data_IF_299997906517
#
_entry.id   IF_299997906517
#
_cell.length_a   1.000
_cell.length_b   1.000
_cell.length_c   1.000
_cell.angle_alpha   90.00
_cell.angle_beta   90.00
_cell.angle_gamma   90.00
#
_symmetry.space_group_name_H-M   'P 1'
#
loop_
_entity.id
_entity.type
_entity.pdbx_description
1 polymer ?
#
# COMPACT_ATOMS: atom_id res chain seq x y z
N UNK A 1 -20.51 19.15 25.41
CA UNK A 1 -19.24 18.46 24.43
C UNK A 1 -18.44 19.37 25.11
N UNK A 2 -16.90 18.65 25.70
CA UNK A 2 -15.87 19.66 26.28
C UNK A 2 -14.70 19.54 25.06
N UNK A 3 -14.51 21.12 24.52
CA UNK A 3 -13.99 21.17 23.26
C UNK A 3 -12.41 21.32 23.70
N UNK A 4 -11.54 20.18 23.19
CA UNK A 4 -10.22 20.00 23.71
C UNK A 4 -9.41 21.14 23.11
N UNK A 5 -9.71 22.08 22.23
CA UNK A 5 -8.56 23.19 22.21
C UNK A 5 -8.59 24.20 23.24
N UNK A 6 -10.20 24.54 23.66
CA UNK A 6 -10.57 25.67 24.36
C UNK A 6 -10.83 25.05 26.36
N UNK A 7 -11.14 23.60 26.44
CA UNK A 7 -10.89 23.12 27.32
C UNK A 7 -13.09 23.21 28.47
N UNK A 8 -13.52 24.06 27.33
CA UNK A 8 -14.81 24.52 27.64
C UNK A 8 -16.02 23.25 27.28
N UNK A 9 -17.03 23.41 28.27
CA UNK A 9 -17.97 22.46 28.09
C UNK A 9 -18.88 23.42 27.20
N UNK A 10 -18.92 23.43 25.62
CA UNK A 10 -20.06 24.03 24.71
C UNK A 10 -21.46 22.97 24.33
N UNK A 11 -22.34 23.54 23.49
CA UNK A 11 -23.94 22.88 23.38
C UNK A 11 -23.04 22.75 22.17
N UNK A 12 -22.76 21.43 21.28
CA UNK A 12 -22.10 21.53 20.20
C UNK A 12 -23.47 20.37 19.25
N UNK A 13 -23.44 20.63 18.08
CA UNK A 13 -24.51 19.64 17.15
C UNK A 13 -23.21 18.86 16.41
N UNK A 14 -23.57 17.38 17.41
CA UNK A 14 -22.74 16.44 16.35
C UNK A 14 -22.74 15.89 15.16
N UNK A 15 -24.16 16.36 14.83
CA UNK A 15 -24.26 16.01 13.47
C UNK A 15 -25.62 16.57 12.65
N UNK A 16 -25.84 16.80 11.52
CA UNK A 16 -26.51 17.44 11.18
C UNK A 16 -27.08 16.41 9.69
N UNK A 17 -28.54 16.14 8.85
CA UNK A 17 -28.49 15.20 8.11
C UNK A 17 -27.47 15.37 6.52
N UNK A 18 -26.97 16.56 6.44
CA UNK A 18 -26.33 16.70 5.56
C UNK A 18 -24.53 16.21 5.53
N UNK A 19 -24.05 16.35 7.56
CA UNK A 19 -22.76 15.79 7.68
C UNK A 19 -23.00 14.48 7.70
N UNK A 20 -24.11 14.15 8.33
CA UNK A 20 -23.64 12.10 8.32
C UNK A 20 -24.06 11.62 7.33
N UNK A 21 -24.69 12.27 5.76
CA UNK A 21 -24.41 11.63 4.50
C UNK A 21 -22.97 11.75 3.82
N UNK A 22 -22.11 12.94 4.33
CA UNK A 22 -21.04 13.04 3.58
C UNK A 22 -19.90 12.06 4.55
N UNK A 23 -20.06 11.71 5.73
CA UNK A 23 -19.56 11.23 6.59
C UNK A 23 -19.85 9.16 5.94
N UNK A 24 -21.11 9.14 5.44
CA UNK A 24 -21.38 7.99 5.21
C UNK A 24 -21.05 7.80 3.97
N UNK A 25 -20.99 8.82 3.13
CA UNK A 25 -20.43 8.49 1.52
C UNK A 25 -19.15 8.07 1.48
N UNK A 26 -18.03 9.24 2.12
CA UNK A 26 -16.81 9.22 2.60
C UNK A 26 -16.21 7.55 2.96
N UNK A 27 -16.92 7.13 3.96
CA UNK A 27 -16.51 5.58 4.70
C UNK A 27 -16.64 4.70 3.74
N UNK A 28 -17.53 4.83 2.74
CA UNK A 28 -18.14 3.83 1.38
C UNK A 28 -17.51 3.75 0.35
N UNK A 29 -16.86 4.88 -0.06
CA UNK A 29 -15.98 5.19 -1.24
C UNK A 29 -14.82 4.92 -0.81
N UNK A 30 -14.48 5.19 0.28
CA UNK A 30 -12.96 4.48 0.92
C UNK A 30 -13.27 2.88 0.87
N UNK A 31 -13.81 2.33 1.69
CA UNK A 31 -14.01 1.07 1.70
C UNK A 31 -14.08 0.23 0.11
N UNK A 32 -14.74 0.90 -0.82
CA UNK A 32 -15.11 0.13 -2.46
C UNK A 32 -13.29 0.27 -2.85
N UNK A 33 -12.99 1.47 -2.56
CA UNK A 33 -11.13 1.65 -3.12
C UNK A 33 -10.52 0.75 -2.72
N UNK A 34 -10.58 0.39 -1.34
CA UNK A 34 -9.76 -0.37 -0.66
C UNK A 34 -9.96 -1.76 -1.19
N UNK A 35 -11.13 -2.39 -1.22
CA UNK A 35 -11.56 -3.65 -1.78
C UNK A 35 -11.57 -3.68 -3.42
N UNK A 36 -11.32 -2.68 -4.35
CA UNK A 36 -10.90 -2.13 -5.35
C UNK A 36 -9.60 -2.45 -5.57
N UNK A 37 -8.34 -2.40 -5.03
CA UNK A 37 -6.82 -2.33 -5.42
C UNK A 37 -6.28 -3.60 -4.60
N UNK A 38 -7.22 -4.35 -3.65
CA UNK A 38 -7.37 -5.86 -2.98
C UNK A 38 -7.24 -6.42 -4.12
N UNK A 39 -8.58 -6.37 -5.12
CA UNK A 39 -8.57 -7.13 -6.35
C UNK A 39 -7.72 -6.89 -7.82
N UNK A 40 -6.74 -6.41 -7.85
CA UNK A 40 -6.19 -5.90 -8.73
C UNK A 40 -5.38 -7.09 -9.17
N UNK A 41 -5.65 -7.64 -10.82
CA UNK A 41 -4.60 -8.57 -11.25
C UNK A 41 -4.47 -8.29 -12.40
N UNK A 42 -4.64 -7.18 -13.36
CA UNK A 42 -4.65 -6.50 -14.49
C UNK A 42 -2.96 -5.13 -14.23
N UNK A 43 -2.45 -5.25 -15.50
CA UNK A 43 -0.93 -4.49 -15.25
C UNK A 43 -1.38 -3.32 -15.02
N UNK A 44 -2.44 -2.80 -15.73
CA UNK A 44 -2.82 -1.56 -15.33
C UNK A 44 -4.01 -0.67 -14.67
N UNK A 45 -3.59 0.50 -13.91
CA UNK A 45 -4.91 0.77 -13.48
C UNK A 45 -5.46 2.56 -14.58
N UNK A 46 -6.75 3.00 -14.73
CA UNK A 46 -7.13 3.75 -15.05
C UNK A 46 -8.17 4.68 -14.56
N UNK A 47 -8.10 5.75 -13.53
CA UNK A 47 -9.24 6.53 -13.12
C UNK A 47 -9.93 6.77 -14.26
N UNK A 48 -11.27 6.18 -13.60
CA UNK A 48 -12.24 7.54 -14.44
C UNK A 48 -12.69 9.24 -13.97
N UNK A 49 -12.70 9.78 -15.50
CA UNK A 49 -12.55 11.40 -15.56
C UNK A 49 -13.41 11.97 -14.33
N UNK A 50 -12.80 12.51 -13.40
CA UNK A 50 -13.24 13.77 -12.51
C UNK A 50 -13.48 15.10 -13.63
N UNK A 51 -14.02 15.98 -13.21
CA UNK A 51 -14.45 17.37 -13.98
C UNK A 51 -12.82 18.08 -13.84
N UNK A 52 -12.00 17.67 -13.20
CA UNK A 52 -11.06 18.30 -12.50
C UNK A 52 -9.80 17.59 -12.68
N UNK A 53 -8.46 17.77 -13.33
CA UNK A 53 -7.17 17.09 -13.98
C UNK A 53 -6.89 16.78 -12.67
N UNK A 54 -5.93 15.94 -12.81
CA UNK A 54 -5.69 14.78 -13.72
C UNK A 54 -6.28 13.77 -13.56
N UNK A 55 -7.12 13.38 -14.70
CA UNK A 55 -8.29 12.77 -14.58
C UNK A 55 -8.29 11.98 -16.22
N UNK A 56 -8.91 10.66 -16.53
CA UNK A 56 -8.43 9.84 -17.30
C UNK A 56 -6.92 8.86 -17.69
N UNK A 57 -6.25 9.24 -16.69
CA UNK A 57 -5.03 8.58 -16.83
C UNK A 57 -5.19 6.88 -17.33
N UNK A 58 -3.81 6.62 -17.89
CA UNK A 58 -3.82 4.84 -17.39
C UNK A 58 -2.58 4.94 -17.34
N UNK A 59 -2.33 4.63 -16.07
CA UNK A 59 -0.71 4.01 -15.28
C UNK A 59 -0.57 2.61 -14.99
N UNK A 60 0.53 1.98 -15.05
CA UNK A 60 1.24 0.98 -14.18
C UNK A 60 0.70 0.64 -12.88
N UNK A 61 0.00 -0.29 -12.63
CA UNK A 61 -0.41 -0.50 -10.70
C UNK A 61 0.56 -0.23 -9.97
N UNK A 62 1.88 -0.38 -10.44
CA UNK A 62 3.20 -0.20 -9.23
C UNK A 62 3.64 1.35 -9.76
N UNK A 63 2.86 2.25 -10.34
CA UNK A 63 3.39 3.76 -10.31
C UNK A 63 3.05 4.38 -8.69
N UNK A 64 3.94 4.71 -8.25
CA UNK A 64 4.12 5.69 -7.09
C UNK A 64 3.08 6.64 -7.11
N UNK A 65 2.48 7.40 -8.43
CA UNK A 65 1.63 8.16 -8.14
C UNK A 65 -0.06 7.60 -7.32
N UNK A 66 -0.24 6.08 -7.78
CA UNK A 66 -1.03 5.98 -7.19
C UNK A 66 -1.25 5.80 -5.22
N UNK A 67 0.34 6.19 -5.19
CA UNK A 67 0.39 6.24 -3.28
C UNK A 67 -0.55 6.96 -2.85
N UNK A 68 -0.61 8.60 -3.38
CA UNK A 68 -0.89 9.39 -3.22
C UNK A 68 -2.93 9.60 -3.94
N UNK A 69 -2.38 9.14 -5.07
CA UNK A 69 -3.93 9.93 -6.13
C UNK A 69 -4.72 8.77 -6.37
N UNK A 70 -4.53 7.93 -5.73
CA UNK A 70 -5.96 6.61 -6.00
C UNK A 70 -6.99 7.21 -5.05
N UNK A 71 -8.24 7.42 -6.43
CA UNK A 71 -9.60 7.51 -5.92
C UNK A 71 -10.13 6.82 -4.88
N UNK A 72 -10.87 7.48 -3.89
CA UNK A 72 -11.34 8.74 -4.14
C UNK A 72 -10.49 9.78 -3.12
N UNK A 73 -10.12 10.99 -4.12
CA UNK A 73 -9.34 11.82 -3.83
C UNK A 73 -9.61 13.52 -3.25
N UNK A 74 -11.43 12.91 -2.59
CA UNK A 74 -11.71 14.33 -1.82
C UNK A 74 -13.42 13.86 -1.52
N UNK A 75 -13.75 15.14 -0.83
CA UNK A 75 -15.04 14.85 -0.41
C UNK A 75 -15.94 14.77 -1.52
N UNK A 76 -17.25 13.70 -1.23
CA UNK A 76 -17.80 13.55 -2.45
C UNK A 76 -17.61 13.54 -3.73
N UNK A 77 -16.17 13.25 -3.92
CA UNK A 77 -15.84 12.36 -4.84
C UNK A 77 -16.36 11.41 -6.15
N UNK A 78 -16.44 11.24 -6.87
CA UNK A 78 -17.07 10.34 -7.60
C UNK A 78 -16.22 9.12 -8.25
N UNK A 79 -15.09 9.76 -8.52
CA UNK A 79 -13.64 9.28 -9.06
C UNK A 79 -13.35 7.66 -8.30
N UNK A 80 -13.14 6.79 -9.49
CA UNK A 80 -13.00 5.60 -9.34
C UNK A 80 -11.98 4.72 -9.95
N UNK A 81 -10.97 4.02 -9.60
CA UNK A 81 -10.07 3.30 -10.49
C UNK A 81 -10.54 2.37 -11.39
N UNK A 82 -10.49 1.76 -12.37
CA UNK A 82 -10.79 0.57 -12.64
C UNK A 82 -9.47 -0.23 -14.01
N UNK A 83 -9.39 -1.45 -13.19
CA UNK A 83 -8.11 -2.24 -13.66
C UNK A 83 -8.45 -1.93 -15.54
N UNK A 84 -7.05 -1.94 -16.22
CA UNK A 84 -7.40 -2.32 -17.65
C UNK A 84 -6.19 -3.34 -17.67
N UNK A 85 -6.24 -4.00 -19.60
CA UNK A 85 -5.30 -5.02 -19.73
C UNK A 85 -4.68 -4.40 -20.42
N UNK A 86 -3.33 -5.04 -20.99
CA UNK A 86 -2.17 -4.49 -21.72
C UNK A 86 -2.54 -4.22 -22.53
N UNK A 87 -3.53 -4.81 -23.86
CA UNK A 87 -4.49 -4.66 -24.84
C UNK A 87 -4.75 -3.01 -24.55
N UNK A 88 -5.51 -3.41 -23.92
CA UNK A 88 -6.42 -1.87 -23.70
C UNK A 88 -5.44 -0.67 -22.91
N UNK A 89 -4.71 -1.04 -22.66
CA UNK A 89 -3.55 -0.31 -21.98
C UNK A 89 -2.84 0.60 -23.28
N UNK A 90 -2.56 -0.56 -24.26
CA UNK A 90 -1.81 0.12 -25.33
C UNK A 90 -2.79 0.48 -26.44
N UNK A 91 -3.89 0.56 -26.47
CA UNK A 91 -4.35 1.14 -27.62
C UNK A 91 -5.09 2.36 -27.14
N UNK A 92 -5.51 2.62 -25.91
CA UNK A 92 -5.75 3.74 -24.99
C UNK A 92 -4.44 4.44 -24.79
N UNK A 93 -3.19 4.36 -24.94
CA UNK A 93 -1.26 4.85 -24.90
C UNK A 93 -1.66 5.08 -22.81
N UNK A 94 -0.50 4.49 -22.62
CA UNK A 94 0.09 4.76 -21.28
C UNK A 94 0.06 6.26 -20.89
N UNK A 95 -0.20 6.90 -19.99
CA UNK A 95 -0.20 8.18 -19.73
C UNK A 95 1.19 8.51 -19.35
N UNK A 96 1.62 9.73 -19.35
CA UNK A 96 2.89 9.86 -18.26
C UNK A 96 2.36 10.19 -16.90
N UNK A 97 3.11 9.85 -16.48
CA UNK A 97 3.13 10.72 -14.51
C UNK A 97 2.77 11.93 -14.17
N UNK A 98 1.35 12.46 -13.64
CA UNK A 98 1.51 14.09 -14.14
C UNK A 98 2.01 14.50 -12.80
N UNK A 99 2.95 15.70 -13.19
CA UNK A 99 3.58 16.82 -12.36
C UNK A 99 1.86 17.07 -11.08
N UNK A 100 1.90 16.91 -9.82
CA UNK A 100 0.85 17.26 -9.11
C UNK A 100 1.66 18.37 -8.09
N UNK A 101 1.67 19.52 -7.94
CA UNK A 101 2.44 20.39 -7.50
C UNK A 101 1.79 20.15 -5.83
N UNK A 102 2.70 20.24 -4.99
CA UNK A 102 2.06 20.80 -3.72
C UNK A 102 1.80 22.22 -2.87
N UNK A 103 0.16 22.27 -2.61
CA UNK A 103 -0.29 23.07 -2.63
C UNK A 103 0.14 22.80 -0.06
N UNK A 104 0.17 24.26 0.59
CA UNK A 104 0.13 24.62 1.58
C UNK A 104 -1.22 24.81 2.40
N UNK A 105 -1.73 24.19 3.09
CA UNK A 105 -3.40 23.82 3.51
C UNK A 105 -3.02 23.99 5.14
N UNK A 106 -3.88 25.23 5.44
CA UNK A 106 -3.63 25.34 6.90
C UNK A 106 -4.70 25.28 7.47
N UNK A 107 -5.37 24.68 8.53
CA UNK A 107 -6.54 24.44 9.04
C UNK A 107 -6.55 25.49 9.96
N UNK A 108 -8.36 25.78 9.57
CA UNK A 108 -8.61 27.68 10.50
C UNK A 108 -8.51 26.81 11.54
N UNK A 109 -9.09 25.95 12.11
CA UNK A 109 -9.63 25.77 14.15
C UNK A 109 -8.25 25.58 14.73
N UNK A 110 -7.80 24.49 13.56
CA UNK A 110 -6.39 23.93 14.85
C UNK A 110 -4.95 24.68 14.26
N UNK A 111 -4.97 25.80 13.44
CA UNK A 111 -3.61 26.45 12.71
C UNK A 111 -2.30 25.31 12.17
N UNK A 112 -2.69 24.28 12.06
CA UNK A 112 -2.04 22.90 11.75
C UNK A 112 -1.64 23.78 10.60
N UNK A 113 -0.39 23.25 9.30
CA UNK A 113 -0.22 23.27 8.29
C UNK A 113 0.05 22.02 7.83
N UNK A 114 -1.03 21.56 6.18
CA UNK A 114 -0.17 20.29 5.85
C UNK A 114 0.42 20.64 4.26
N UNK A 115 1.12 19.82 3.70
CA UNK A 115 1.28 20.20 2.57
C UNK A 115 0.58 18.63 2.13
N UNK A 116 -0.40 19.27 1.12
CA UNK A 116 -1.17 18.70 0.11
C UNK A 116 -0.68 18.67 -1.54
N UNK A 117 -1.38 17.50 -2.39
CA UNK A 117 -0.53 17.98 -3.57
C UNK A 117 -1.96 18.30 -4.05
N UNK A 118 -1.77 19.69 -4.97
CA UNK A 118 -3.19 20.12 -5.03
C UNK A 118 -3.96 19.24 -6.47
N UNK A 119 -5.48 19.19 -5.83
CA UNK A 119 -6.06 18.63 -6.93
C UNK A 119 -6.67 17.51 -5.53
N UNK A 120 -6.01 16.96 -4.48
CA UNK A 120 -6.46 16.42 -3.43
C UNK A 120 -7.38 17.13 -2.38
N UNK A 121 -7.91 16.52 -1.89
CA UNK A 121 -8.55 17.32 -0.36
C UNK A 121 -7.36 17.16 0.35
N UNK A 122 -7.62 17.62 1.86
CA UNK A 122 -6.91 17.69 2.76
C UNK A 122 -7.18 16.23 3.86
N UNK A 123 -6.56 15.65 3.91
CA UNK A 123 -6.70 13.41 4.77
C UNK A 123 -7.29 12.97 3.56
N UNK A 124 -7.09 13.43 2.25
CA UNK A 124 -7.25 12.08 1.09
C UNK A 124 -5.85 11.60 0.43
N UNK A 125 -4.78 12.38 0.62
CA UNK A 125 -3.88 12.17 -0.39
C UNK A 125 -3.20 11.01 0.43
N UNK A 126 -3.80 9.83 0.33
CA UNK A 126 -3.41 8.54 0.52
C UNK A 126 -4.64 7.36 -0.31
N UNK A 127 -3.62 5.72 -0.65
CA UNK A 127 -4.25 5.07 -1.54
C UNK A 127 -5.23 3.98 -0.10
N UNK A 128 -6.14 4.38 0.41
CA UNK A 128 -7.10 3.52 0.79
C UNK A 128 -6.99 2.32 1.14
N UNK A 129 -6.56 1.67 -0.21
CA UNK A 129 -6.37 0.14 -0.50
C UNK A 129 -4.85 -0.11 0.08
N UNK A 130 -3.75 0.41 0.00
CA UNK A 130 -2.59 0.19 1.10
C UNK A 130 -2.57 0.07 2.13
N UNK A 131 -3.00 1.93 2.83
CA UNK A 131 -3.69 1.86 4.23
C UNK A 131 -4.43 0.79 4.95
N UNK A 132 -5.14 -0.25 4.35
CA UNK A 132 -5.92 -0.94 4.78
C UNK A 132 -5.42 -2.52 5.14
N UNK A 133 -4.45 -2.55 3.77
CA UNK A 133 -3.06 -3.85 4.12
C UNK A 133 -2.42 -3.40 4.92
N UNK A 134 -1.49 -2.40 5.01
CA UNK A 134 -0.68 -1.89 6.41
C UNK A 134 -1.24 -2.23 7.41
N UNK A 135 -2.21 -1.31 7.99
CA UNK A 135 -3.12 -1.53 8.81
C UNK A 135 -3.74 -3.72 8.99
N UNK A 136 -4.10 -4.48 8.65
CA UNK A 136 -4.31 -5.68 8.60
C UNK A 136 -3.19 -6.33 8.93
N UNK A 137 -2.12 -5.61 8.31
CA UNK A 137 -0.81 -6.82 8.07
C UNK A 137 0.19 -6.09 9.54
N UNK A 138 0.07 -4.99 9.82
CA UNK A 138 0.39 -4.55 11.39
C UNK A 138 -0.01 -5.21 12.34
N UNK A 139 -1.85 -5.53 12.30
CA UNK A 139 -2.55 -5.67 13.20
C UNK A 139 -2.10 -7.44 13.20
N UNK A 140 -2.07 -8.25 12.48
CA UNK A 140 -1.54 -9.49 11.61
C UNK A 140 -0.05 -9.70 12.35
N UNK A 141 0.88 -8.87 12.21
CA UNK A 141 2.31 -8.91 12.81
C UNK A 141 1.91 -9.15 14.29
N UNK A 142 1.43 -8.03 14.62
CA UNK A 142 1.44 -7.79 15.89
C UNK A 142 0.93 -8.86 16.89
N UNK A 143 -0.28 -9.61 16.35
CA UNK A 143 -0.54 -10.83 17.48
C UNK A 143 0.35 -12.04 17.07
N UNK A 144 1.14 -12.38 15.96
CA UNK A 144 1.89 -12.98 15.89
C UNK A 144 2.95 -13.31 16.85
N UNK A 145 3.40 -12.07 17.01
CA UNK A 145 4.44 -11.66 17.93
C UNK A 145 4.46 -12.34 19.31
N UNK A 146 3.23 -12.34 19.78
CA UNK A 146 2.73 -12.75 20.90
C UNK A 146 2.76 -14.71 21.00
N UNK A 147 2.69 -14.91 20.17
CA UNK A 147 2.33 -16.36 20.03
C UNK A 147 3.84 -16.70 20.35
N UNK A 148 3.93 -18.42 20.82
CA UNK A 148 5.01 -19.15 20.90
C UNK A 148 5.87 -19.43 19.21
N UNK A 149 7.30 -19.33 19.35
CA UNK A 149 8.11 -19.73 18.42
C UNK A 149 7.45 -20.51 17.82
N UNK A 150 7.21 -21.67 17.28
CA UNK A 150 6.68 -22.59 16.67
C UNK A 150 5.42 -22.76 15.90
N UNK A 151 4.41 -21.55 16.47
CA UNK A 151 3.10 -20.87 16.07
C UNK A 151 3.69 -19.83 15.20
N UNK A 152 4.56 -18.85 15.42
CA UNK A 152 5.18 -17.91 14.41
C UNK A 152 5.96 -19.08 13.47
N UNK A 153 6.46 -19.79 13.62
CA UNK A 153 7.15 -20.42 12.36
C UNK A 153 5.80 -21.14 11.44
N UNK A 154 4.93 -21.59 12.18
CA UNK A 154 3.66 -22.49 11.42
C UNK A 154 3.07 -21.35 11.01
N UNK A 155 2.80 -19.95 11.00
CA UNK A 155 1.82 -18.59 10.38
C UNK A 155 3.11 -17.99 9.43
N UNK A 156 4.04 -17.75 9.76
CA UNK A 156 5.33 -17.27 8.71
C UNK A 156 4.78 -18.70 7.62
N UNK A 157 5.32 -19.82 7.84
CA UNK A 157 5.02 -20.32 6.43
C UNK A 157 3.78 -20.34 5.82
N UNK A 158 2.47 -20.12 6.65
CA UNK A 158 1.32 -20.63 5.57
C UNK A 158 1.55 -18.94 4.89
N UNK A 159 1.99 -17.86 5.39
CA UNK A 159 1.89 -16.74 4.82
C UNK A 159 2.71 -16.19 3.83
N UNK A 160 3.82 -17.13 3.66
CA UNK A 160 4.77 -17.48 2.91
C UNK A 160 4.25 -18.12 1.57
N UNK A 161 3.43 -19.24 1.70
CA UNK A 161 2.68 -20.28 0.48
C UNK A 161 1.75 -19.53 -0.18
N UNK A 162 0.80 -18.06 0.71
CA UNK A 162 -0.26 -17.55 0.16
C UNK A 162 -0.08 -16.92 -1.34
N UNK A 163 -1.36 -16.45 -2.10
CA UNK A 163 -0.72 -16.07 -3.60
C UNK A 163 -0.42 -14.48 -3.57
N UNK A 164 -0.11 -13.58 -2.50
CA UNK A 164 0.07 -12.25 -2.36
C UNK A 164 1.75 -12.48 -1.82
N UNK A 165 2.17 -13.51 -1.75
CA UNK A 165 4.03 -13.43 -1.70
C UNK A 165 4.51 -13.90 -2.93
N UNK A 166 3.50 -15.23 -3.92
CA UNK A 166 3.65 -15.21 -5.01
C UNK A 166 3.57 -13.61 -6.15
N UNK A 167 3.17 -12.74 -5.76
CA UNK A 167 2.68 -11.56 -6.38
C UNK A 167 3.91 -10.49 -6.00
N UNK A 168 4.10 -10.79 -4.74
CA UNK A 168 5.64 -9.60 -4.74
C UNK A 168 6.85 -10.39 -5.43
N UNK A 169 6.76 -11.73 -5.10
CA UNK A 169 8.08 -12.27 -5.97
C UNK A 169 7.81 -12.05 -7.65
N UNK A 170 6.70 -11.83 -8.22
CA UNK A 170 6.55 -11.44 -9.22
C UNK A 170 6.82 -9.93 -9.70
N UNK A 171 7.58 -9.04 -8.72
CA UNK A 171 7.47 -7.20 -8.72
C UNK A 171 6.27 -6.87 -8.12
N UNK A 172 5.63 -7.39 -7.16
CA UNK A 172 4.75 -6.38 -6.51
C UNK A 172 5.53 -5.77 -5.76
N UNK A 173 5.17 -4.18 -5.88
CA UNK A 173 6.14 -3.19 -4.53
C UNK A 173 5.60 -3.63 -3.06
N UNK A 174 5.02 -4.53 -2.76
CA UNK A 174 4.36 -4.71 -1.70
C UNK A 174 5.69 -5.68 -0.77
N UNK A 175 5.83 -5.56 0.54
CA UNK A 175 6.37 -6.34 1.22
C UNK A 175 5.33 -7.75 1.82
N UNK A 176 6.15 -8.51 2.89
CA UNK A 176 5.61 -9.38 3.59
C UNK A 176 6.82 -10.61 4.31
N UNK A 177 6.08 -10.43 5.69
CA UNK A 177 6.75 -11.65 6.69
C UNK A 177 6.71 -12.74 6.28
N UNK A 178 7.76 -13.52 5.95
CA UNK A 178 8.02 -15.28 5.69
C UNK A 178 8.60 -16.07 6.28
N UNK A 179 9.11 -15.49 7.25
CA UNK A 179 10.32 -16.33 8.07
C UNK A 179 10.55 -15.82 9.90
N UNK A 180 11.01 -15.99 10.07
CA UNK A 180 11.74 -15.89 12.19
C UNK A 180 12.88 -16.09 11.83
N UNK A 181 13.63 -15.43 12.89
CA UNK A 181 15.15 -15.31 12.35
C UNK A 181 15.16 -15.97 14.10
N UNK A 182 16.37 -17.05 14.58
CA UNK A 182 16.64 -17.62 15.31
C UNK A 182 16.81 -16.63 16.89
N UNK A 183 16.70 -16.59 17.62
CA UNK A 183 16.60 -15.69 19.05
C UNK A 183 17.93 -15.33 19.39
N UNK A 184 19.18 -16.29 19.00
CA UNK A 184 20.88 -16.32 19.35
C UNK A 184 21.01 -15.32 18.30
N UNK A 185 20.74 -15.30 16.73
CA UNK A 185 21.29 -14.71 15.60
C UNK A 185 20.54 -13.18 15.56
N UNK A 186 19.33 -13.08 16.48
CA UNK A 186 18.57 -11.72 16.57
C UNK A 186 19.54 -11.05 17.92
N UNK A 187 20.04 -11.59 18.66
CA UNK A 187 20.54 -11.32 19.70
C UNK A 187 21.50 -10.79 19.28
N UNK A 188 22.53 -11.79 19.47
CA UNK A 188 23.90 -11.23 18.02
C UNK A 188 23.72 -10.55 17.52
N UNK A 189 23.09 -9.94 16.53
CA UNK A 189 22.67 -9.15 15.65
C UNK A 189 22.53 -8.10 16.05
N UNK A 190 22.36 -7.51 17.10
CA UNK A 190 21.51 -6.24 18.22
C UNK A 190 19.80 -6.13 17.36
N UNK A 191 19.14 -7.21 16.97
CA UNK A 191 18.13 -7.22 16.23
C UNK A 191 16.74 -7.03 17.44
N UNK A 192 15.96 -5.80 17.62
CA UNK A 192 14.68 -5.91 18.06
C UNK A 192 13.19 -6.81 17.76
N UNK A 193 13.24 -6.69 16.31
CA UNK A 193 12.63 -7.98 15.23
C UNK A 193 12.98 -8.59 15.08
N UNK A 194 12.21 -10.03 15.07
CA UNK A 194 12.64 -11.80 14.56
C UNK A 194 12.39 -11.71 13.31
N UNK A 195 11.42 -10.53 12.87
CA UNK A 195 10.50 -11.14 11.62
C UNK A 195 11.82 -10.76 10.62
N UNK A 196 11.54 -12.19 9.16
CA UNK A 196 12.27 -11.68 8.27
C UNK A 196 10.80 -11.17 7.39
N UNK A 197 11.10 -9.99 6.57
CA UNK A 197 10.81 -9.35 5.28
C UNK A 197 11.06 -9.64 4.14
N UNK A 198 10.36 -9.99 3.34
CA UNK A 198 10.85 -10.08 1.81
C UNK A 198 9.91 -9.12 1.03
N UNK A 199 10.68 -8.20 -0.36
CA UNK A 199 10.03 -7.74 -0.98
C UNK A 199 10.52 -8.14 -2.79
N UNK A 200 9.91 -7.59 -3.37
CA UNK A 200 10.35 -7.88 -4.93
C UNK A 200 11.99 -7.83 -5.19
N UNK A 201 12.54 -6.98 -4.80
CA UNK A 201 14.09 -6.78 -4.63
C UNK A 201 14.89 -7.50 -3.77
N UNK A 202 14.54 -8.25 -2.70
CA UNK A 202 15.35 -9.11 -2.21
C UNK A 202 14.88 -10.57 -2.99
N UNK A 203 13.86 -10.98 -3.20
CA UNK A 203 13.46 -12.13 -4.50
C UNK A 203 14.55 -11.83 -5.61
N UNK A 204 15.07 -10.49 -6.42
CA UNK A 204 15.85 -10.76 -7.04
C UNK A 204 16.88 -10.71 -7.25
N UNK A 205 17.38 -10.44 -5.89
CA UNK A 205 18.83 -10.88 -5.21
C UNK A 205 19.37 -12.35 -4.89
N UNK A 206 18.01 -12.95 -4.26
CA UNK A 206 18.48 -14.64 -4.17
C UNK A 206 17.80 -15.15 -5.22
N UNK A 207 17.64 -14.96 -6.27
CA UNK A 207 16.98 -15.59 -7.82
C UNK A 207 19.01 -15.49 -8.68
N UNK A 208 19.27 -14.26 -8.80
CA UNK A 208 20.41 -13.77 -9.25
C UNK A 208 21.62 -14.76 -8.66
N UNK A 209 21.69 -14.77 -6.98
CA UNK A 209 22.58 -15.08 -6.14
C UNK A 209 22.68 -16.65 -6.86
N UNK A 210 21.58 -17.68 -6.66
CA UNK A 210 21.24 -19.06 -7.14
C UNK A 210 21.75 -19.22 -8.65
N UNK A 211 21.57 -18.76 -9.59
CA UNK A 211 22.09 -18.47 -11.00
C UNK A 211 23.41 -18.79 -11.55
N UNK A 212 23.87 -17.63 -9.84
CA UNK A 212 25.55 -17.31 -10.19
C UNK A 212 26.51 -18.19 -9.44
N UNK A 213 25.72 -19.42 -8.59
CA UNK A 213 26.13 -20.34 -7.48
C UNK A 213 25.80 -21.75 -8.58
N UNK A 214 24.95 -22.09 -9.35
CA UNK A 214 24.60 -22.66 -10.66
C UNK A 214 25.90 -22.81 -11.73
N UNK A 215 26.11 -21.60 -11.76
CA UNK A 215 27.03 -21.27 -13.34
C UNK A 215 29.06 -21.65 -12.89
N UNK A 216 28.68 -21.46 -11.09
CA UNK A 216 30.12 -21.49 -10.71
C UNK A 216 30.52 -23.02 -10.64
N UNK A 217 29.20 -23.93 -10.23
CA UNK A 217 29.57 -25.44 -9.72
C UNK A 217 29.31 -26.17 -11.50
N UNK A 218 28.76 -25.27 -12.46
CA UNK A 218 29.29 -26.01 -13.49
C UNK A 218 30.61 -26.02 -14.24
N UNK A 219 31.13 -24.56 -13.79
CA UNK A 219 32.42 -24.68 -14.10
C UNK A 219 33.41 -26.00 -13.57
N UNK A 220 32.91 -26.55 -12.47
CA UNK A 220 33.99 -26.99 -11.92
C UNK A 220 34.02 -28.73 -12.12
N UNK A 221 33.39 -29.31 -12.99
CA UNK A 221 33.67 -30.61 -13.18
C UNK A 221 35.44 -30.82 -13.95
N UNK A 222 36.21 -31.43 -13.38
CA UNK A 222 37.27 -31.88 -13.46
C UNK A 222 37.10 -33.34 -14.67
N UNK A 223 37.80 -33.10 -16.16
CA UNK A 223 37.72 -34.02 -16.91
C UNK A 223 38.32 -35.28 -16.68
N UNK A 224 37.92 -36.15 -16.49
CA UNK A 224 38.28 -37.93 -16.23
C UNK A 224 39.41 -37.74 -17.04
N UNK A 225 40.89 -38.11 -16.83
CA UNK A 225 41.45 -38.70 -17.74
C UNK A 225 41.25 -40.46 -17.60
#
# INVERSE_FOLDING_TARGET
MVDPLTGKTELVQLGGPRRLRTIYNANLCSARAAGQWERILLPGISDRPRREPPAGLILPVDSPFWDTWMPPNGWGCKSWARQVTKAEAARRRVSEEPEAPDRVVRNERTGEVRIVPTGIDPGWQANSGKLRLDGAEAFMVGKIRLWPDEAQVAALRDIATRWRVRRIMNAAPDRAPVGLLPAEIATRAGLSDRLVWVNSNTFRHAVNAAEMESETMGKSSPNPE
#
